data_IF_299401641685
#
_entry.id   IF_299401641685
#
_cell.length_a   1.000
_cell.length_b   1.000
_cell.length_c   1.000
_cell.angle_alpha   90.00
_cell.angle_beta   90.00
_cell.angle_gamma   90.00
#
_symmetry.space_group_name_H-M   'P 1'
#
loop_
_entity.id
_entity.type
_entity.pdbx_description
1 polymer ?
#
# COMPACT_ATOMS: atom_id res chain seq x y z
N UNK A 1 -5.02 -3.89 -17.29
CA UNK A 1 -4.15 -3.25 -15.80
C UNK A 1 -5.83 -3.13 -15.01
N UNK A 2 -6.19 -4.12 -14.49
CA UNK A 2 -7.32 -3.85 -13.12
C UNK A 2 -7.16 -3.12 -12.09
N UNK A 3 -7.10 -1.55 -11.67
CA UNK A 3 -6.88 -1.34 -10.43
C UNK A 3 -7.69 -1.86 -9.92
N UNK A 4 -7.71 -1.19 -8.61
CA UNK A 4 -8.88 -1.01 -7.80
C UNK A 4 -9.83 0.35 -8.16
N UNK A 5 -10.78 0.05 -8.06
CA UNK A 5 -11.65 1.03 -8.27
C UNK A 5 -11.87 1.97 -7.59
N UNK A 6 -10.94 3.07 -7.20
CA UNK A 6 -10.95 4.15 -5.71
C UNK A 6 -12.15 4.83 -6.46
N UNK A 7 -13.09 4.90 -5.50
CA UNK A 7 -14.17 5.85 -5.47
C UNK A 7 -13.92 7.06 -5.73
N UNK A 8 -14.88 7.61 -6.37
CA UNK A 8 -14.72 9.36 -7.43
C UNK A 8 -14.79 10.00 -6.37
N UNK A 9 -14.97 9.79 -4.86
CA UNK A 9 -14.73 11.02 -4.13
C UNK A 9 -13.20 11.14 -3.41
N UNK A 10 -12.30 10.10 -3.98
CA UNK A 10 -10.75 10.51 -3.57
C UNK A 10 -10.19 10.81 -4.89
N UNK A 11 -9.43 11.61 -5.07
CA UNK A 11 -8.52 12.28 -6.22
C UNK A 11 -7.31 11.83 -6.43
N UNK A 12 -7.21 11.31 -7.63
CA UNK A 12 -6.29 10.26 -8.46
C UNK A 12 -4.60 11.16 -8.12
N UNK A 13 -4.62 11.95 -7.31
CA UNK A 13 -3.80 12.52 -7.04
C UNK A 13 -3.60 13.33 -5.32
N UNK A 14 -2.31 13.15 -4.82
CA UNK A 14 -2.37 13.47 -3.43
C UNK A 14 -1.49 13.30 -2.55
N UNK A 15 -1.22 14.02 -1.76
CA UNK A 15 -0.20 13.56 -0.54
C UNK A 15 -0.19 12.85 0.26
N UNK A 16 0.42 11.99 1.10
CA UNK A 16 0.25 10.82 2.03
C UNK A 16 -0.11 11.49 3.32
N UNK A 17 0.11 12.87 3.59
CA UNK A 17 0.47 13.89 4.56
C UNK A 17 -1.27 14.38 4.72
N UNK A 18 -2.56 14.42 3.75
CA UNK A 18 -3.46 14.86 3.57
C UNK A 18 -4.53 13.54 4.46
N UNK A 19 -5.52 14.13 5.09
CA UNK A 19 -6.02 13.53 6.16
C UNK A 19 -6.83 11.99 5.77
N UNK A 20 -7.16 12.41 3.90
CA UNK A 20 -7.87 11.30 3.42
C UNK A 20 -7.71 10.02 2.84
N UNK A 21 -6.17 10.38 3.30
CA UNK A 21 -5.14 9.30 2.70
C UNK A 21 -3.93 8.60 3.87
N UNK A 22 -4.62 8.88 5.31
CA UNK A 22 -4.23 8.36 6.33
C UNK A 22 -5.31 7.51 6.80
N UNK A 23 -6.29 7.18 6.32
CA UNK A 23 -6.86 6.30 7.20
C UNK A 23 -6.75 5.15 6.79
N UNK A 24 -7.00 3.62 7.25
CA UNK A 24 -6.63 2.65 7.13
C UNK A 24 -7.15 1.83 5.85
N UNK A 25 -8.48 2.31 5.61
CA UNK A 25 -9.58 2.10 4.38
C UNK A 25 -8.45 2.18 3.30
N UNK A 26 -7.77 3.39 3.15
CA UNK A 26 -7.23 3.93 1.90
C UNK A 26 -6.09 3.38 1.28
N UNK A 27 -4.90 3.09 3.19
CA UNK A 27 -4.03 2.43 3.37
C UNK A 27 -3.92 1.14 2.62
N UNK A 28 -4.98 0.15 3.09
CA UNK A 28 -5.12 -1.16 2.39
C UNK A 28 -5.57 -1.08 0.89
N UNK A 29 -6.66 -0.51 0.78
CA UNK A 29 -7.50 -0.48 -0.76
C UNK A 29 -6.53 -0.09 -1.67
N UNK A 30 -6.26 1.06 -1.18
CA UNK A 30 -5.71 2.05 -2.98
C UNK A 30 -4.59 2.66 -2.92
N UNK A 31 -3.92 2.91 -1.63
CA UNK A 31 -2.29 3.31 -1.68
C UNK A 31 -1.70 2.58 -2.27
N UNK A 32 -1.23 3.01 -3.63
CA UNK A 32 0.24 2.39 -4.68
C UNK A 32 -0.61 1.20 -5.21
N UNK A 33 -2.05 1.37 -5.46
CA UNK A 33 -2.38 0.29 -6.14
C UNK A 33 -2.74 0.91 -8.05
N UNK A 34 -3.27 2.11 -7.72
CA UNK A 34 -3.88 2.85 -9.14
C UNK A 34 -3.04 4.05 -9.33
N UNK A 35 -2.22 3.82 -10.84
CA UNK A 35 -1.54 5.55 -10.99
C UNK A 35 -1.84 6.18 -10.75
N UNK A 36 -1.09 7.46 -10.46
CA UNK A 36 -0.47 8.38 -10.04
C UNK A 36 -1.32 9.43 -11.91
N UNK A 37 -1.97 10.09 -11.90
CA UNK A 37 -2.44 10.92 -12.96
C UNK A 37 -2.21 12.50 -12.61
N UNK A 38 -1.80 12.26 -11.74
CA UNK A 38 -0.89 14.01 -11.96
C UNK A 38 0.51 14.14 -12.86
N UNK A 39 -0.33 15.05 -13.89
CA UNK A 39 0.92 15.71 -14.87
C UNK A 39 2.00 16.68 -14.22
N UNK A 40 1.83 17.30 -13.43
CA UNK A 40 2.88 18.22 -12.85
C UNK A 40 4.00 17.79 -12.01
N UNK A 41 5.23 18.13 -12.02
CA UNK A 41 6.11 17.44 -11.05
C UNK A 41 5.97 17.87 -9.52
N UNK A 42 5.78 16.38 -9.05
CA UNK A 42 5.87 16.34 -6.92
C UNK A 42 6.68 15.80 -6.84
N UNK A 43 7.11 15.17 -5.74
CA UNK A 43 7.25 14.60 -4.76
C UNK A 43 6.38 12.56 -4.65
N UNK A 44 6.90 11.77 -5.67
CA UNK A 44 6.20 10.42 -5.72
C UNK A 44 6.36 9.65 -4.71
N UNK A 45 7.59 10.10 -3.39
CA UNK A 45 7.68 9.49 -2.36
C UNK A 45 6.68 9.91 -1.42
N UNK A 46 6.37 10.66 -1.13
CA UNK A 46 4.60 11.34 -0.63
C UNK A 46 3.93 11.40 -1.93
N UNK A 47 3.52 10.43 -2.86
CA UNK A 47 2.31 10.18 -3.59
C UNK A 47 1.47 9.20 -2.87
N UNK A 48 0.34 9.42 -3.12
CA UNK A 48 -0.43 8.02 -2.45
C UNK A 48 -0.25 7.14 -3.76
N UNK A 49 -0.40 7.61 -5.30
CA UNK A 49 -0.48 7.03 -6.15
C UNK A 49 0.57 6.22 -6.68
N UNK A 50 0.44 5.09 -7.76
CA UNK A 50 1.52 4.34 -7.80
C UNK A 50 2.21 5.14 -8.97
N UNK A 51 3.31 5.09 -9.44
CA UNK A 51 4.65 5.84 -10.43
C UNK A 51 5.10 4.40 -10.87
N UNK A 52 5.77 4.82 -12.29
CA UNK A 52 6.16 3.70 -13.40
C UNK A 52 7.60 3.50 -12.64
N UNK A 53 7.50 2.11 -12.11
CA UNK A 53 9.12 1.70 -11.93
C UNK A 53 9.20 2.12 -10.30
N UNK A 54 8.07 2.14 -9.56
CA UNK A 54 8.40 2.51 -8.05
C UNK A 54 8.17 1.24 -7.18
N UNK A 55 9.19 0.95 -6.29
CA UNK A 55 8.75 -0.38 -5.51
C UNK A 55 7.75 -0.24 -4.77
N UNK A 56 7.31 0.50 -4.07
CA UNK A 56 5.86 1.00 -3.75
C UNK A 56 4.51 0.29 -4.26
N UNK A 57 4.63 0.55 -5.29
CA UNK A 57 3.39 -0.28 -6.40
C UNK A 57 2.89 -1.35 -5.82
N UNK A 58 1.98 -1.79 -5.86
CA UNK A 58 0.88 -3.20 -5.00
C UNK A 58 0.08 -3.68 -5.90
N UNK A 59 -0.31 -4.62 -6.13
CA UNK A 59 -1.67 -5.06 -6.73
C UNK A 59 -2.56 -5.30 -5.62
N UNK A 60 -3.65 -4.40 -6.02
CA UNK A 60 -5.08 -4.30 -5.07
C UNK A 60 -5.52 -5.41 -4.89
N UNK A 61 -5.87 -6.17 -3.44
CA UNK A 61 -6.47 -7.44 -2.93
C UNK A 61 -8.24 -8.13 -3.23
N UNK A 62 -8.68 -6.78 -3.58
CA UNK A 62 -10.02 -6.82 -4.52
C UNK A 62 -9.50 -7.61 -5.90
N UNK A 63 -8.67 -6.88 -6.76
CA UNK A 63 -9.03 -7.66 -7.74
C UNK A 63 -7.39 -8.76 -8.15
N UNK A 64 -6.58 -8.90 -6.88
CA UNK A 64 -5.87 -10.11 -7.35
C UNK A 64 -5.34 -10.69 -5.77
N UNK A 65 -5.57 -11.91 -5.93
CA UNK A 65 -5.66 -13.00 -5.10
C UNK A 65 -3.93 -13.01 -4.42
N UNK A 66 -3.65 -12.78 -2.89
CA UNK A 66 -1.92 -13.22 -2.82
C UNK A 66 -1.97 -13.36 -1.73
N UNK A 67 -0.99 -13.73 -1.08
CA UNK A 67 -1.34 -13.73 0.49
C UNK A 67 0.33 -12.59 1.00
N UNK A 68 0.17 -12.13 2.39
CA UNK A 68 1.39 -11.70 3.24
C UNK A 68 2.32 -11.92 2.91
N UNK A 69 2.56 -13.42 2.72
CA UNK A 69 4.00 -13.98 2.60
C UNK A 69 4.56 -13.20 1.13
N UNK A 70 5.90 -12.75 1.76
CA UNK A 70 6.33 -12.25 0.85
C UNK A 70 6.91 -13.47 -0.34
N UNK A 71 7.12 -13.12 -1.85
CA UNK A 71 7.49 -13.93 -2.91
C UNK A 71 8.80 -14.04 -2.53
N UNK A 72 9.19 -15.33 -3.04
CA UNK A 72 11.00 -15.78 -2.84
C UNK A 72 11.04 -15.32 -4.16
N UNK A 73 10.74 -15.94 -5.06
CA UNK A 73 11.39 -15.16 -6.49
C UNK A 73 11.40 -13.77 -6.55
N UNK A 74 10.42 -12.75 -6.69
CA UNK A 74 10.59 -11.30 -6.11
C UNK A 74 11.79 -10.90 -5.60
N UNK A 75 11.85 -11.92 -4.52
CA UNK A 75 12.72 -11.05 -3.50
C UNK A 75 13.98 -11.48 -4.22
N UNK A 76 14.39 -12.33 -4.72
CA UNK A 76 15.39 -12.12 -6.07
C UNK A 76 15.88 -11.53 -7.27
N UNK A 77 14.70 -11.02 -7.44
CA UNK A 77 14.41 -9.53 -8.15
C UNK A 77 13.62 -10.22 -9.25
N UNK A 78 13.52 -11.22 -9.75
CA UNK A 78 12.43 -11.37 -10.33
C UNK A 78 11.54 -12.80 -10.57
N UNK A 79 10.36 -12.49 -10.54
CA UNK A 79 9.28 -13.24 -10.74
C UNK A 79 8.05 -13.77 -12.02
N UNK A 80 8.35 -14.82 -12.36
CA UNK A 80 7.45 -14.50 -13.48
C UNK A 80 6.51 -14.74 -13.65
N UNK A 81 5.55 -15.42 -12.63
CA UNK A 81 4.54 -15.30 -12.42
C UNK A 81 3.73 -14.33 -12.43
N UNK A 82 4.10 -13.11 -12.70
CA UNK A 82 3.35 -12.10 -12.70
C UNK A 82 2.60 -11.15 -11.86
N UNK A 83 1.40 -11.03 -12.19
CA UNK A 83 0.35 -10.34 -10.97
C UNK A 83 -0.52 -11.48 -10.70
N UNK A 84 -0.30 -13.02 -11.65
CA UNK A 84 -1.00 -14.13 -10.65
C UNK A 84 -0.32 -14.66 -9.89
N UNK A 85 0.76 -13.81 -9.13
CA UNK A 85 1.67 -15.32 -8.09
C UNK A 85 0.97 -14.38 -7.04
N UNK A 86 0.67 -15.91 -6.11
CA UNK A 86 -0.20 -15.76 -4.76
C UNK A 86 0.38 -15.46 -3.64
N UNK A 87 2.11 -14.79 -4.07
CA UNK A 87 2.83 -14.59 -2.80
C UNK A 87 2.64 -12.32 -3.05
N UNK A 88 3.42 -11.91 -2.13
CA UNK A 88 3.23 -10.65 -1.99
C UNK A 88 4.37 -10.32 -2.24
N UNK A 89 4.73 -9.23 -3.82
CA UNK A 89 5.74 -8.67 -4.29
C UNK A 89 6.09 -7.57 -3.56
N UNK A 90 7.01 -7.39 -2.46
CA UNK A 90 7.47 -6.15 -1.98
C UNK A 90 6.85 -6.29 -0.03
N UNK A 91 7.33 -4.77 0.12
CA UNK A 91 7.52 -4.82 1.44
C UNK A 91 5.58 -3.99 1.55
N UNK A 92 5.39 -3.66 0.64
CA UNK A 92 4.02 -2.75 0.70
C UNK A 92 3.11 -3.65 0.45
N UNK A 93 3.29 -4.57 -0.35
CA UNK A 93 2.17 -6.01 -0.57
C UNK A 93 2.17 -6.57 0.46
N UNK A 94 2.84 -7.30 1.70
CA UNK A 94 3.40 -7.84 2.49
C UNK A 94 2.45 -7.41 3.32
N UNK A 95 2.87 -5.90 4.29
CA UNK A 95 2.70 -5.03 5.10
C UNK A 95 0.98 -4.48 5.08
N UNK A 96 1.05 -3.79 4.23
CA UNK A 96 -0.63 -3.35 3.45
C UNK A 96 -1.73 -4.47 3.41
N UNK A 97 -1.47 -5.81 3.28
CA UNK A 97 -2.08 -6.75 3.08
C UNK A 97 -3.14 -7.22 4.37
N UNK A 98 -4.65 -6.97 4.00
CA UNK A 98 -5.33 -7.04 4.96
C UNK A 98 -5.38 -7.94 6.27
N UNK A 99 -4.88 -9.30 5.86
CA UNK A 99 -4.96 -10.51 7.01
C UNK A 99 -3.23 -10.11 7.86
N UNK A 100 -2.55 -8.71 7.31
CA UNK A 100 -1.78 -8.53 8.32
C UNK A 100 -1.49 -7.02 8.61
N UNK A 101 -2.01 -6.31 8.11
CA UNK A 101 -2.02 -4.63 8.25
C UNK A 101 -2.44 -4.68 9.86
N UNK A 102 -1.50 -3.93 10.86
CA UNK A 102 -1.86 -3.62 11.92
C UNK A 102 -2.13 -4.66 12.79
N UNK A 103 -1.37 -6.09 12.71
CA UNK A 103 -1.23 -7.06 13.70
C UNK A 103 -0.30 -7.03 14.49
N UNK A 104 1.09 -6.22 13.96
CA UNK A 104 1.86 -6.10 15.01
C UNK A 104 2.09 -4.72 15.65
N UNK A 105 2.21 -4.77 16.94
CA UNK A 105 2.67 -3.36 17.64
C UNK A 105 3.59 -2.08 17.05
N UNK A 106 3.78 -1.12 16.60
CA UNK A 106 4.96 -0.46 16.44
C UNK A 106 5.84 -0.16 17.67
N UNK A 107 7.06 -0.40 17.13
CA UNK A 107 7.72 -0.15 18.34
C UNK A 107 7.82 1.59 18.66
N UNK A 108 7.66 2.27 17.93
CA UNK A 108 7.62 3.70 18.51
C UNK A 108 6.55 4.00 18.87
N UNK A 109 5.05 3.27 18.84
CA UNK A 109 3.98 3.66 19.33
C UNK A 109 3.40 4.48 19.20
N UNK A 110 2.70 5.48 19.92
CA UNK A 110 1.82 6.46 19.83
C UNK A 110 3.35 8.25 19.17
N UNK A 111 4.44 7.79 19.14
CA UNK A 111 5.52 8.40 18.59
C UNK A 111 5.92 8.71 17.35
N UNK A 112 5.40 7.10 16.69
CA UNK A 112 5.35 6.86 15.28
C UNK A 112 5.39 8.35 14.32
N UNK A 113 6.09 8.53 13.99
CA UNK A 113 5.99 10.00 12.61
C UNK A 113 6.06 9.05 11.41
N UNK A 114 6.07 8.05 10.97
CA UNK A 114 6.36 7.41 9.33
C UNK A 114 4.66 7.86 8.94
N UNK A 115 4.85 8.33 7.55
CA UNK A 115 3.57 9.28 7.29
C UNK A 115 2.88 7.60 6.50
N UNK A 116 3.58 6.64 6.49
CA UNK A 116 3.11 4.76 5.88
C UNK A 116 3.78 4.24 7.66
N UNK A 117 2.70 3.91 8.11
CA UNK A 117 3.20 2.82 9.47
C UNK A 117 2.35 1.69 8.88
N UNK A 118 2.81 0.62 9.19
CA UNK A 118 1.97 -0.97 8.99
C UNK A 118 2.02 -1.06 9.97
N UNK A 119 1.85 -1.13 11.37
CA UNK A 119 2.19 -1.52 12.79
C UNK A 119 0.98 -0.77 13.56
N UNK A 120 0.06 -1.41 14.45
CA UNK A 120 -0.48 -0.67 15.18
C UNK A 120 0.11 0.51 16.28
N UNK A 121 -0.54 1.33 16.71
CA UNK A 121 0.07 2.17 17.55
C UNK A 121 -0.31 2.00 19.22
N UNK A 122 -1.40 1.42 18.98
CA UNK A 122 -1.57 0.93 20.24
C UNK A 122 -2.87 -0.31 20.48
N UNK A 123 -3.14 -0.65 21.79
CA UNK A 123 -3.52 -2.28 21.46
C UNK A 123 -5.19 -1.74 21.22
N UNK A 124 -5.72 -1.01 21.75
CA UNK A 124 -7.00 -0.48 21.68
C UNK A 124 -7.80 -1.08 19.49
N UNK A 125 -8.14 -1.98 19.57
CA UNK A 125 -9.08 -2.04 18.02
C UNK A 125 -9.77 -0.57 18.28
N UNK A 126 -9.63 0.27 16.59
CA UNK A 126 -10.30 1.00 16.06
C UNK A 126 -11.46 0.42 16.21
N UNK A 127 -12.63 1.11 17.24
CA UNK A 127 -13.74 0.31 17.14
C UNK A 127 -14.56 1.24 16.19
#
# INVERSE_FOLDING_TARGET
MQGAHVPDVIPLQGNLLDAEFRTDDFRINYFKVTECSNIEPHDWTLCAFAHVGEKARRRGTAAFKYVATACPDFRKGTCKRGDQCPFAHGVFESWLHPGRYRTQLCKDGLECDRPVCFFAHSIKASL
#
